data_IF_557807969250
#
_entry.id   IF_557807969250
#
_cell.length_a   1.000
_cell.length_b   1.000
_cell.length_c   1.000
_cell.angle_alpha   90.00
_cell.angle_beta   90.00
_cell.angle_gamma   90.00
#
_symmetry.space_group_name_H-M   'P 1'
#
loop_
_entity.id
_entity.type
_entity.pdbx_description
1 polymer ?
#
# COMPACT_ATOMS: atom_id res chain seq x y z
N UNK A 1 17.01 -12.99 4.63
CA UNK A 1 16.56 -13.96 3.61
C UNK A 1 15.38 -13.41 4.32
N UNK A 2 14.42 -13.36 3.05
CA UNK A 2 13.13 -12.92 2.55
C UNK A 2 12.06 -14.67 3.29
N UNK A 3 11.58 -14.62 4.49
CA UNK A 3 11.16 -16.25 4.13
C UNK A 3 9.72 -16.19 3.36
N UNK A 4 9.01 -15.41 2.60
CA UNK A 4 8.02 -15.04 1.84
C UNK A 4 8.57 -15.67 0.27
N UNK A 5 9.96 -15.90 0.37
CA UNK A 5 11.12 -16.20 -1.26
C UNK A 5 10.81 -17.17 -1.00
N UNK A 6 11.39 -18.29 0.22
CA UNK A 6 12.05 -19.59 0.10
C UNK A 6 10.54 -20.11 0.57
N UNK A 7 9.39 -20.03 1.08
CA UNK A 7 8.24 -20.18 0.82
C UNK A 7 7.51 -20.73 -0.42
N UNK A 8 7.93 -19.69 -1.20
CA UNK A 8 7.42 -19.39 -2.38
C UNK A 8 8.10 -20.36 -3.91
N UNK A 9 9.21 -20.21 -3.28
CA UNK A 9 10.16 -21.02 -4.03
C UNK A 9 10.89 -19.80 -4.97
N UNK A 10 10.81 -18.56 -4.92
CA UNK A 10 12.11 -17.86 -5.64
C UNK A 10 13.20 -17.52 -5.28
N UNK A 11 13.40 -18.40 -3.87
CA UNK A 11 14.70 -18.40 -3.90
C UNK A 11 14.93 -20.02 -2.87
N UNK A 12 16.03 -20.24 -3.01
CA UNK A 12 16.49 -21.46 -1.94
C UNK A 12 16.85 -21.09 -0.56
N UNK A 13 17.16 -22.36 0.69
CA UNK A 13 17.72 -22.13 1.58
C UNK A 13 18.40 -21.23 1.73
N UNK A 14 19.72 -20.98 1.12
CA UNK A 14 20.96 -19.60 0.89
C UNK A 14 21.16 -18.95 0.14
N UNK A 15 19.54 -18.40 0.10
CA UNK A 15 18.68 -17.08 -0.69
C UNK A 15 19.81 -17.39 -2.11
N UNK A 16 19.97 -18.34 -2.93
CA UNK A 16 20.21 -18.18 -4.13
C UNK A 16 19.00 -18.11 -5.01
N UNK A 17 18.45 -17.30 -6.16
CA UNK A 17 17.58 -16.99 -6.71
C UNK A 17 17.27 -18.66 -7.46
N UNK A 18 16.13 -18.95 -7.59
CA UNK A 18 15.80 -20.48 -8.36
C UNK A 18 15.60 -20.09 -10.17
N UNK A 19 16.23 -21.14 -10.82
CA UNK A 19 15.86 -20.87 -12.79
C UNK A 19 15.50 -22.18 -12.61
N UNK A 20 14.54 -21.93 -13.32
CA UNK A 20 14.02 -21.27 -13.15
C UNK A 20 12.38 -20.39 -12.32
N UNK A 21 12.19 -19.51 -12.07
CA UNK A 21 11.53 -18.47 -11.28
C UNK A 21 10.14 -19.29 -11.01
N UNK A 22 9.28 -19.27 -10.37
CA UNK A 22 8.22 -19.55 -10.78
C UNK A 22 7.17 -19.09 -10.74
N UNK A 23 5.59 -19.65 -11.58
CA UNK A 23 5.40 -18.69 -12.62
C UNK A 23 3.79 -18.30 -11.33
N UNK A 24 3.05 -17.02 -12.00
CA UNK A 24 2.04 -16.42 -11.07
C UNK A 24 1.09 -17.62 -10.54
N UNK A 25 0.64 -18.64 -11.37
CA UNK A 25 -0.59 -19.93 -11.18
C UNK A 25 0.03 -20.72 -10.06
N UNK A 26 1.59 -20.98 -10.11
CA UNK A 26 2.28 -21.69 -9.45
C UNK A 26 2.51 -21.14 -7.49
N UNK A 27 2.64 -19.86 -7.82
CA UNK A 27 2.81 -19.29 -6.94
C UNK A 27 1.65 -18.94 -5.71
N UNK A 28 0.41 -18.75 -6.54
CA UNK A 28 -0.91 -18.46 -5.97
C UNK A 28 -1.63 -20.33 -5.48
N UNK A 29 -1.08 -21.16 -6.08
CA UNK A 29 -1.63 -22.78 -5.76
C UNK A 29 -0.61 -22.58 -4.52
N UNK A 30 0.52 -22.16 -4.10
CA UNK A 30 1.45 -22.59 -2.99
C UNK A 30 0.95 -21.82 -2.23
N UNK A 31 0.35 -20.81 -1.59
CA UNK A 31 -0.31 -19.68 -1.30
C UNK A 31 -1.19 -20.21 -0.96
N UNK A 32 -2.62 -20.57 -1.49
CA UNK A 32 -3.73 -21.24 -1.26
C UNK A 32 -3.80 -22.74 -0.58
N UNK A 33 -2.59 -23.74 -0.65
CA UNK A 33 -2.50 -25.08 0.42
C UNK A 33 -1.21 -24.81 1.55
N UNK A 34 -1.68 -23.31 1.82
CA UNK A 34 -0.51 -22.69 3.15
C UNK A 34 -1.56 -23.25 4.08
N UNK A 35 -0.97 -23.99 5.50
CA UNK A 35 -1.66 -23.50 6.51
C UNK A 35 -1.70 -21.84 7.08
N UNK A 36 -2.98 -21.68 7.93
CA UNK A 36 -3.55 -20.31 8.23
C UNK A 36 -2.09 -20.26 8.75
N UNK A 37 -1.36 -20.21 10.18
CA UNK A 37 -0.03 -20.20 10.64
C UNK A 37 1.00 -19.01 10.03
N UNK A 38 1.23 -20.02 8.54
CA UNK A 38 2.12 -19.35 7.52
C UNK A 38 1.47 -18.34 6.72
N UNK A 39 0.02 -18.19 6.62
CA UNK A 39 -0.50 -16.53 6.02
C UNK A 39 -0.39 -15.56 7.25
N UNK A 40 -0.21 -16.04 9.01
CA UNK A 40 0.00 -14.99 9.84
C UNK A 40 1.18 -14.50 9.98
N UNK A 41 2.28 -15.78 9.78
CA UNK A 41 3.67 -15.35 9.56
C UNK A 41 4.33 -14.20 8.34
N UNK A 42 3.50 -14.62 7.00
CA UNK A 42 3.27 -13.99 5.78
C UNK A 42 2.93 -12.56 5.93
N UNK A 43 1.49 -12.14 6.93
CA UNK A 43 1.65 -10.85 7.15
C UNK A 43 2.16 -9.88 7.96
N UNK A 44 3.05 -10.58 8.64
CA UNK A 44 3.46 -10.32 9.81
C UNK A 44 4.88 -9.73 9.00
N UNK A 45 5.50 -10.61 7.96
CA UNK A 45 6.70 -10.01 6.96
C UNK A 45 6.05 -8.94 6.11
N UNK A 46 4.86 -9.15 5.55
CA UNK A 46 4.18 -7.96 4.75
C UNK A 46 4.71 -6.98 5.43
N UNK A 47 4.23 -6.70 6.57
CA UNK A 47 3.77 -5.61 7.60
C UNK A 47 5.48 -4.79 7.94
N UNK A 48 5.82 -5.48 8.09
CA UNK A 48 7.50 -4.90 9.13
C UNK A 48 8.68 -4.88 7.84
N UNK A 49 8.09 -5.55 6.32
CA UNK A 49 9.03 -5.21 5.23
C UNK A 49 9.46 -3.92 4.67
N UNK A 50 9.89 -3.12 4.89
CA UNK A 50 9.86 -1.71 4.33
C UNK A 50 9.99 -2.16 2.49
N UNK A 51 9.39 -0.56 2.03
CA UNK A 51 9.03 -0.93 0.87
C UNK A 51 10.00 -1.28 -0.10
N UNK A 52 11.37 -0.70 -0.11
CA UNK A 52 12.70 -0.54 -0.62
C UNK A 52 13.00 -1.82 -0.23
N UNK A 53 12.76 -3.02 0.05
CA UNK A 53 12.97 -4.45 0.51
C UNK A 53 12.23 -5.23 0.16
N UNK A 54 11.04 -4.91 -0.51
CA UNK A 54 9.97 -5.57 -0.78
C UNK A 54 10.55 -6.59 -1.79
N UNK A 55 10.72 -7.79 -1.80
CA UNK A 55 10.91 -9.04 -2.41
C UNK A 55 9.92 -10.20 -3.91
N UNK A 56 9.76 -10.52 -4.41
CA UNK A 56 9.21 -10.82 -4.98
C UNK A 56 7.84 -11.75 -4.73
N UNK A 57 8.41 -12.44 -3.34
CA UNK A 57 7.75 -13.19 -2.50
C UNK A 57 6.88 -12.02 -1.33
N UNK A 58 7.46 -11.04 -1.17
CA UNK A 58 6.76 -10.38 -0.29
C UNK A 58 5.59 -9.39 -1.21
N UNK A 59 5.87 -9.16 -2.42
CA UNK A 59 4.70 -8.81 -3.73
C UNK A 59 4.06 -9.56 -3.61
N UNK A 60 3.96 -11.34 -3.71
CA UNK A 60 3.00 -11.90 -4.02
C UNK A 60 2.15 -12.29 -2.85
N UNK A 61 2.26 -11.68 -1.67
CA UNK A 61 1.43 -12.25 -0.50
C UNK A 61 0.49 -10.71 -0.43
N UNK A 62 1.37 -9.66 -0.76
CA UNK A 62 0.87 -8.16 -1.17
C UNK A 62 -0.62 -8.41 -1.47
N UNK A 63 -0.17 -8.72 -2.47
CA UNK A 63 -1.35 -9.21 -3.62
C UNK A 63 -2.41 -10.31 -3.32
N UNK A 64 -1.90 -11.62 -2.74
CA UNK A 64 -2.82 -12.28 -2.37
C UNK A 64 -3.92 -11.36 -1.03
N UNK A 65 -3.13 -10.42 -0.44
CA UNK A 65 -4.07 -10.12 1.11
C UNK A 65 -5.20 -9.13 0.38
N UNK A 66 -4.35 -8.30 -0.80
CA UNK A 66 -5.64 -7.24 -1.37
C UNK A 66 -6.43 -8.14 -1.94
N UNK A 67 -6.31 -9.49 -2.41
CA UNK A 67 -7.73 -9.88 -2.88
C UNK A 67 -8.46 -10.54 -2.24
N UNK A 68 -7.82 -11.18 -1.05
CA UNK A 68 -8.12 -12.37 -0.20
C UNK A 68 -9.80 -11.93 -0.05
N UNK A 69 -10.07 -10.52 0.81
CA UNK A 69 -11.28 -10.65 1.04
C UNK A 69 -12.27 -10.35 0.13
N UNK A 70 -11.90 -10.00 -1.09
CA UNK A 70 -12.61 -9.70 -2.52
C UNK A 70 -13.10 -10.94 -3.25
N UNK A 71 -12.25 -11.96 -2.85
CA UNK A 71 -12.68 -13.19 -3.71
C UNK A 71 -13.24 -14.39 -3.21
N UNK A 72 -12.24 -14.25 -1.79
CA UNK A 72 -13.26 -15.26 -0.52
C UNK A 72 -13.15 -14.75 0.36
N UNK A 73 -14.28 -14.23 0.85
CA UNK A 73 -14.70 -13.29 2.43
C UNK A 73 -14.46 -14.11 3.41
N UNK A 74 -14.99 -15.62 3.05
CA UNK A 74 -15.19 -16.51 4.09
C UNK A 74 -13.52 -17.34 5.05
N UNK A 75 -12.77 -16.92 3.80
CA UNK A 75 -11.36 -17.28 3.86
C UNK A 75 -10.61 -16.29 4.57
N UNK A 76 -10.94 -15.07 3.84
CA UNK A 76 -10.72 -13.64 5.03
C UNK A 76 -10.65 -14.00 6.22
N UNK A 77 -12.11 -14.42 6.49
CA UNK A 77 -12.52 -14.10 7.60
C UNK A 77 -11.56 -15.19 9.21
N UNK A 78 -11.27 -16.59 8.17
CA UNK A 78 -11.03 -17.48 8.53
C UNK A 78 -9.60 -16.91 9.16
N UNK A 79 -8.61 -16.62 7.99
CA UNK A 79 -7.07 -15.77 8.02
C UNK A 79 -7.26 -14.39 9.32
N UNK A 80 -8.37 -13.96 9.40
CA UNK A 80 -8.62 -13.26 10.35
C UNK A 80 -8.30 -13.79 12.07
N UNK A 81 -9.22 -14.39 12.14
CA UNK A 81 -9.19 -15.52 13.40
C UNK A 81 -7.70 -16.21 13.73
N UNK A 82 -7.39 -16.41 12.50
CA UNK A 82 -5.96 -17.35 12.58
C UNK A 82 -5.28 -16.41 13.29
N UNK A 83 -4.98 -14.99 12.87
CA UNK A 83 -4.40 -14.11 13.01
C UNK A 83 -4.48 -13.54 14.39
N UNK A 84 -5.72 -13.10 15.00
CA UNK A 84 -6.28 -13.14 16.47
C UNK A 84 -5.61 -14.06 16.89
N UNK A 85 -5.52 -14.91 16.62
CA UNK A 85 -5.22 -16.59 17.72
C UNK A 85 -3.42 -16.27 18.12
N UNK A 86 -2.45 -16.13 16.65
CA UNK A 86 -1.36 -16.77 16.42
C UNK A 86 -0.31 -15.29 16.80
N UNK A 87 -0.95 -13.95 15.78
CA UNK A 87 -0.35 -12.55 16.17
C UNK A 87 0.02 -12.33 17.74
N UNK A 88 1.07 -11.91 18.10
CA UNK A 88 0.82 -11.33 19.58
C UNK A 88 1.52 -9.97 19.53
N UNK A 89 1.82 -9.69 18.63
CA UNK A 89 2.47 -8.14 18.41
C UNK A 89 0.80 -7.04 17.80
N UNK A 90 0.31 -6.28 18.54
CA UNK A 90 -1.14 -5.80 18.73
C UNK A 90 -0.42 -4.88 17.29
N UNK A 91 0.56 -3.82 16.98
CA UNK A 91 0.80 -3.05 15.74
C UNK A 91 0.15 -4.08 14.59
N UNK A 92 1.03 -5.15 14.41
CA UNK A 92 1.04 -5.92 13.43
C UNK A 92 -0.81 -6.21 12.82
N UNK A 93 -0.98 -6.94 14.34
CA UNK A 93 -2.81 -6.95 14.43
C UNK A 93 -3.34 -5.80 13.66
N UNK A 94 -3.01 -4.66 14.40
CA UNK A 94 -4.11 -3.86 13.97
C UNK A 94 -3.92 -3.37 12.64
N UNK A 95 -2.66 -3.23 11.67
CA UNK A 95 -2.75 -3.56 10.28
C UNK A 95 -3.48 -4.63 9.89
N UNK A 96 -4.60 -5.71 10.19
CA UNK A 96 -5.27 -6.13 9.71
C UNK A 96 -6.92 -5.57 9.68
N UNK A 97 -6.83 -4.39 10.54
CA UNK A 97 -8.32 -3.37 10.35
C UNK A 97 -8.18 -2.11 9.39
N UNK A 98 -6.88 -1.77 9.81
CA UNK A 98 -6.38 -0.73 8.44
C UNK A 98 -5.82 -1.36 7.59
N UNK A 99 -4.91 -2.20 6.91
CA UNK A 99 -5.04 -2.71 5.35
C UNK A 99 -6.46 -3.24 5.30
N UNK A 100 -6.19 -3.70 3.99
CA UNK A 100 -7.19 -4.43 2.89
C UNK A 100 -8.45 -5.56 3.46
N UNK A 101 -7.75 -6.58 4.68
CA UNK A 101 -8.15 -7.50 4.66
C UNK A 101 -9.77 -7.46 5.58
N UNK A 102 -9.81 -6.43 6.76
CA UNK A 102 -10.81 -6.24 7.54
C UNK A 102 -11.24 -5.28 6.66
N UNK A 103 -10.47 -4.28 5.95
CA UNK A 103 -11.31 -3.26 5.40
C UNK A 103 -12.16 -3.19 4.07
N UNK A 104 -12.10 -4.23 3.35
CA UNK A 104 -12.24 -4.53 2.03
C UNK A 104 -14.00 -5.48 2.90
N UNK A 105 -13.71 -6.38 3.80
CA UNK A 105 -14.75 -6.85 3.73
C UNK A 105 -16.24 -6.76 4.51
N UNK A 106 -15.70 -5.40 5.19
CA UNK A 106 -16.90 -4.42 5.29
C UNK A 106 -17.44 -3.48 4.18
N UNK A 107 -16.22 -3.10 3.50
CA UNK A 107 -16.76 -2.05 2.15
C UNK A 107 -17.67 -3.01 1.21
N UNK A 108 -17.26 -4.40 0.89
CA UNK A 108 -17.41 -4.75 -0.29
C UNK A 108 -18.43 -6.10 0.12
N UNK A 109 -18.44 -6.68 1.06
CA UNK A 109 -18.84 -8.12 1.49
C UNK A 109 -19.32 -7.80 3.21
N UNK A 110 -19.86 -6.95 3.42
CA UNK A 110 -20.68 -6.85 4.56
C UNK A 110 -21.65 -7.91 4.84
N UNK A 111 -22.42 -8.37 3.98
CA UNK A 111 -24.05 -9.23 4.52
C UNK A 111 -23.03 -10.34 4.22
N UNK A 112 -21.75 -10.37 3.70
CA UNK A 112 -21.15 -12.40 4.19
C UNK A 112 -20.51 -12.17 5.51
N UNK A 113 -19.90 -10.76 5.59
CA UNK A 113 -18.52 -10.68 6.68
C UNK A 113 -19.51 -10.90 8.06
N UNK A 114 -20.86 -9.63 8.49
CA UNK A 114 -21.27 -9.21 9.64
C UNK A 114 -21.86 -10.21 10.21
N UNK A 115 -22.76 -11.63 10.10
CA UNK A 115 -23.18 -12.61 10.74
C UNK A 115 -21.77 -12.86 11.21
N UNK A 116 -20.60 -13.71 10.32
CA UNK A 116 -19.86 -14.46 10.97
C UNK A 116 -18.68 -13.77 11.88
N UNK A 117 -18.67 -12.50 11.83
CA UNK A 117 -17.91 -10.96 12.84
C UNK A 117 -18.69 -11.40 14.04
N UNK A 118 -19.77 -11.40 13.38
CA UNK A 118 -20.93 -11.43 15.13
C UNK A 118 -20.34 -12.50 15.84
N UNK A 119 -20.61 -13.47 15.26
CA UNK A 119 -19.96 -15.15 15.88
C UNK A 119 -18.45 -15.14 16.82
N UNK A 120 -17.71 -14.25 15.42
CA UNK A 120 -16.40 -14.66 15.91
C UNK A 120 -16.25 -13.92 17.50
N UNK A 121 -16.45 -12.10 17.16
CA UNK A 121 -16.80 -11.41 18.49
C UNK A 121 -17.25 -12.02 19.78
N UNK A 122 -18.29 -13.18 19.80
CA UNK A 122 -18.58 -13.20 20.75
C UNK A 122 -17.24 -14.43 21.55
N UNK A 123 -16.35 -14.95 21.04
CA UNK A 123 -15.48 -15.93 21.54
C UNK A 123 -13.95 -15.09 21.04
N UNK A 124 -14.42 -14.06 20.40
CA UNK A 124 -12.34 -13.35 20.28
C UNK A 124 -12.52 -11.91 20.84
N UNK A 125 -12.54 -11.81 22.20
CA UNK A 125 -12.21 -10.53 22.30
C UNK A 125 -11.50 -9.49 21.48
N UNK A 126 -10.06 -9.59 20.93
CA UNK A 126 -9.55 -9.11 20.74
C UNK A 126 -9.91 -8.75 19.12
N UNK A 127 -10.88 -9.33 18.63
CA UNK A 127 -12.01 -8.82 17.26
C UNK A 127 -12.64 -7.86 17.60
N UNK A 128 -13.41 -7.42 19.28
CA UNK A 128 -13.66 -6.62 19.37
C UNK A 128 -12.94 -4.99 19.23
N UNK A 129 -11.57 -5.22 19.89
CA UNK A 129 -10.92 -4.47 19.80
C UNK A 129 -10.19 -3.33 18.63
N UNK A 130 -10.15 -4.93 17.49
CA UNK A 130 -9.63 -4.71 15.95
C UNK A 130 -11.23 -3.83 15.24
N UNK A 131 -12.11 -4.39 15.35
CA UNK A 131 -13.59 -3.50 15.25
C UNK A 131 -13.19 -2.14 15.59
N UNK A 132 -12.87 -2.08 16.70
CA UNK A 132 -12.86 -0.76 17.45
C UNK A 132 -12.05 0.44 16.41
N UNK A 133 -11.31 0.31 15.80
CA UNK A 133 -10.65 1.04 14.71
C UNK A 133 -11.40 1.33 13.77
N UNK A 134 -12.57 0.88 12.83
CA UNK A 134 -13.37 0.75 11.80
C UNK A 134 -14.65 1.49 12.58
N UNK A 135 -15.48 1.69 14.12
CA UNK A 135 -16.23 2.25 14.50
C UNK A 135 -16.27 3.05 13.84
N UNK A 136 -15.36 4.64 13.77
CA UNK A 136 -15.65 5.72 13.20
C UNK A 136 -16.04 5.38 11.15
N UNK A 137 -15.42 5.25 10.95
CA UNK A 137 -15.29 4.48 9.46
C UNK A 137 -17.42 3.83 9.26
N UNK A 138 -17.03 2.92 9.83
CA UNK A 138 -18.79 2.11 9.82
C UNK A 138 -20.08 3.20 10.48
N UNK A 139 -19.83 4.17 10.97
CA UNK A 139 -20.73 5.17 11.75
C UNK A 139 -20.51 6.35 10.62
N UNK A 140 -19.59 6.45 9.60
CA UNK A 140 -19.56 7.57 8.57
C UNK A 140 -19.94 6.52 7.13
N UNK A 141 -20.15 5.35 7.09
CA UNK A 141 -20.87 4.63 5.31
C UNK A 141 -20.24 4.03 4.95
N UNK A 142 -18.86 3.04 5.84
CA UNK A 142 -18.26 2.56 5.37
C UNK A 142 -18.56 1.08 4.63
N UNK A 143 -19.73 0.86 5.13
CA UNK A 143 -21.29 -0.17 5.40
C UNK A 143 -22.87 -0.04 5.21
N UNK A 144 -22.96 0.05 3.53
CA UNK A 144 -23.93 0.72 3.05
C UNK A 144 -25.35 0.19 3.26
N UNK A 145 -25.54 -0.93 4.33
CA UNK A 145 -26.44 -1.04 5.06
C UNK A 145 -26.58 -0.89 6.56
N UNK A 146 -27.22 0.04 6.21
CA UNK A 146 -27.44 0.99 8.01
C UNK A 146 -27.57 -0.23 9.06
N UNK A 147 -28.25 -1.38 8.75
CA UNK A 147 -28.76 -2.61 9.89
C UNK A 147 -27.75 -3.30 9.88
N UNK A 148 -26.13 -3.62 9.08
CA UNK A 148 -25.81 -3.85 9.20
C UNK A 148 -24.09 -3.04 9.96
N UNK A 149 -24.56 -2.05 9.49
CA UNK A 149 -23.55 -1.16 10.32
C UNK A 149 -23.97 -0.84 11.24
N UNK A 150 -25.30 -0.98 11.79
CA UNK A 150 -25.55 -0.87 13.29
C UNK A 150 -25.00 -2.35 13.98
N UNK A 151 -25.58 -3.35 13.11
CA UNK A 151 -24.79 -4.77 14.29
C UNK A 151 -23.46 -4.64 14.20
N UNK A 152 -22.49 -4.24 13.28
CA UNK A 152 -21.26 -4.12 12.91
C UNK A 152 -20.60 -3.31 15.14
N UNK A 153 -21.45 -1.86 14.61
CA UNK A 153 -21.43 -0.71 16.23
C UNK A 153 -21.26 -1.67 17.30
N UNK A 154 -22.67 -2.45 17.62
CA UNK A 154 -22.42 -3.47 18.58
C UNK A 154 -21.07 -3.84 19.31
N UNK A 155 -20.14 -4.78 18.13
CA UNK A 155 -19.35 -5.22 18.54
C UNK A 155 -18.16 -4.63 18.57
N UNK A 156 -17.61 -3.45 18.23
CA UNK A 156 -16.93 -2.78 18.23
C UNK A 156 -16.05 -2.02 19.92
N UNK A 157 -15.12 -1.78 20.15
CA UNK A 157 -14.42 -2.10 21.36
C UNK A 157 -13.98 -0.54 21.27
N UNK A 158 -14.48 0.46 20.80
CA UNK A 158 -13.86 2.12 20.09
C UNK A 158 -13.14 2.21 21.66
N UNK A 159 -13.33 2.13 22.95
CA UNK A 159 -12.69 3.12 23.61
C UNK A 159 -11.64 2.29 24.27
N UNK A 160 -11.57 0.71 24.04
CA UNK A 160 -10.51 0.08 24.09
C UNK A 160 -9.60 0.29 22.73
N UNK A 161 -9.58 0.27 22.11
CA UNK A 161 -9.08 0.94 20.49
C UNK A 161 -8.29 1.99 20.77
N UNK A 162 -9.22 3.19 21.22
CA UNK A 162 -8.63 4.43 21.20
C UNK A 162 -7.33 4.69 22.62
N UNK A 163 -7.78 4.18 23.93
CA UNK A 163 -6.72 3.92 24.74
C UNK A 163 -5.36 3.58 24.39
N UNK A 164 -5.45 2.10 23.42
CA UNK A 164 -4.03 1.72 23.25
C UNK A 164 -3.48 3.01 22.28
N UNK A 165 -4.30 2.85 21.15
CA UNK A 165 -3.45 3.85 19.88
C UNK A 165 -2.96 5.13 20.81
N UNK A 166 -3.38 5.63 21.69
CA UNK A 166 -3.55 7.17 22.41
C UNK A 166 -1.90 6.59 22.81
N UNK A 167 -1.76 5.35 23.83
CA UNK A 167 -0.38 4.67 24.20
C UNK A 167 0.81 4.30 23.71
N UNK A 168 0.53 3.84 22.34
CA UNK A 168 1.29 3.10 21.05
C UNK A 168 1.88 4.29 20.40
N UNK A 169 1.22 5.44 19.64
CA UNK A 169 1.51 6.39 18.67
C UNK A 169 1.72 7.70 19.60
N UNK A 170 2.82 8.31 19.99
CA UNK A 170 3.27 9.25 20.69
C UNK A 170 3.14 10.54 19.20
N UNK A 171 2.36 11.52 19.40
CA UNK A 171 2.27 12.28 17.80
C UNK A 171 3.56 13.03 17.86
N UNK A 172 3.94 12.74 16.83
CA UNK A 172 4.95 13.22 15.99
C UNK A 172 4.65 14.81 15.70
N UNK A 173 5.97 15.32 15.86
CA UNK A 173 6.21 16.28 15.35
C UNK A 173 5.71 17.09 13.66
N UNK A 174 5.08 17.48 13.34
CA UNK A 174 4.54 17.79 11.77
C UNK A 174 5.87 18.54 11.03
N UNK A 175 6.11 17.70 10.07
CA UNK A 175 6.99 18.00 8.92
C UNK A 175 6.05 19.49 8.00
N UNK A 176 7.37 20.55 8.07
CA UNK A 176 6.91 21.62 7.05
C UNK A 176 7.87 21.36 5.64
N UNK A 177 6.93 20.19 5.10
CA UNK A 177 7.36 19.84 3.65
C UNK A 177 7.67 20.90 2.47
N UNK A 178 6.56 22.13 3.14
CA UNK A 178 6.58 23.23 1.93
C UNK A 178 7.73 24.30 2.43
N UNK A 179 8.13 23.84 3.51
CA UNK A 179 9.60 25.15 3.93
C UNK A 179 10.99 23.92 3.55
N UNK A 180 10.91 22.73 3.08
CA UNK A 180 11.87 22.15 3.04
C UNK A 180 12.93 22.55 1.26
N UNK A 181 13.76 22.71 1.62
CA UNK A 181 14.69 22.86 0.17
C UNK A 181 14.67 21.46 -0.41
N UNK A 182 14.78 21.62 -2.08
CA UNK A 182 14.35 20.47 -2.56
C UNK A 182 15.02 19.44 -2.65
N UNK A 183 16.44 19.45 -2.13
CA UNK A 183 16.98 18.01 -1.96
C UNK A 183 17.24 17.53 -0.56
N UNK A 184 16.49 18.26 0.87
CA UNK A 184 15.97 17.52 1.89
C UNK A 184 14.84 17.11 1.09
N UNK A 185 13.74 17.81 0.87
CA UNK A 185 12.73 17.18 0.48
C UNK A 185 12.36 15.94 -0.27
N UNK A 186 13.54 15.91 -1.30
CA UNK A 186 13.17 14.55 -1.86
C UNK A 186 14.39 13.35 -0.97
N UNK A 187 14.83 13.66 0.02
CA UNK A 187 15.95 12.95 0.93
C UNK A 187 14.50 12.46 1.57
N UNK A 188 13.67 13.22 1.88
CA UNK A 188 12.64 12.89 3.09
C UNK A 188 11.29 12.11 2.54
N UNK A 189 11.50 12.88 1.17
CA UNK A 189 10.46 11.63 0.32
C UNK A 189 11.24 10.30 0.28
N UNK A 190 12.03 10.35 0.00
CA UNK A 190 13.11 8.68 -0.24
C UNK A 190 12.68 8.00 1.23
N UNK A 191 13.07 8.26 2.50
CA UNK A 191 13.05 7.77 3.89
C UNK A 191 11.34 7.88 4.15
N UNK A 192 10.73 8.19 3.61
CA UNK A 192 8.83 8.18 4.62
C UNK A 192 8.67 6.96 3.29
N UNK A 193 8.77 7.50 1.76
CA UNK A 193 8.50 6.17 1.10
C UNK A 193 8.73 5.08 0.92
N UNK A 194 10.04 5.12 2.27
CA UNK A 194 10.57 3.81 1.87
C UNK A 194 9.94 2.52 3.58
N UNK A 195 9.47 3.14 4.19
CA UNK A 195 9.11 2.63 5.39
C UNK A 195 7.67 1.19 4.78
N UNK A 196 8.12 0.77 6.70
CA UNK A 196 7.50 -0.17 6.27
C UNK A 196 5.92 -0.11 6.31
N UNK A 197 4.13 -0.98 6.99
CA UNK A 197 2.93 0.05 7.17
C UNK A 197 3.57 -0.32 8.51
N UNK A 198 4.15 -0.96 9.12
CA UNK A 198 4.14 -0.80 10.37
C UNK A 198 4.54 0.40 11.20
N UNK A 199 5.79 0.68 10.35
CA UNK A 199 6.45 2.31 10.87
C UNK A 199 5.57 3.38 10.04
N UNK A 200 4.92 3.37 9.10
CA UNK A 200 3.53 4.29 9.08
C UNK A 200 2.73 4.37 9.41
N UNK A 201 2.26 3.54 10.59
CA UNK A 201 1.37 3.57 11.90
C UNK A 201 1.81 4.10 12.70
N UNK A 202 3.17 4.29 12.99
CA UNK A 202 4.53 5.09 14.17
C UNK A 202 3.50 6.34 14.35
N UNK A 203 4.14 7.23 12.87
CA UNK A 203 3.61 8.80 12.73
C UNK A 203 2.78 9.10 11.59
N UNK A 204 2.30 10.22 11.70
CA UNK A 204 1.67 10.84 10.64
C UNK A 204 2.43 11.74 9.33
N UNK A 205 3.86 11.10 9.11
CA UNK A 205 4.41 11.98 7.81
C UNK A 205 4.21 11.17 6.39
N UNK A 206 3.97 9.99 6.81
CA UNK A 206 3.22 9.33 5.42
C UNK A 206 1.72 10.39 4.31
N UNK A 207 1.22 10.43 5.72
CA UNK A 207 -0.26 11.01 5.46
C UNK A 207 -0.11 12.39 4.80
N UNK A 208 1.16 13.10 5.51
CA UNK A 208 1.20 14.97 5.28
C UNK A 208 2.01 14.83 4.42
N UNK A 209 2.78 13.96 4.04
CA UNK A 209 3.94 13.89 2.86
C UNK A 209 3.02 13.56 1.83
N UNK A 210 1.63 12.91 1.71
CA UNK A 210 0.76 12.31 0.30
C UNK A 210 0.08 13.53 0.17
N UNK A 211 -0.51 14.15 1.47
CA UNK A 211 -1.40 15.18 1.04
C UNK A 211 -0.34 16.43 0.38
N UNK A 212 0.47 16.45 1.06
CA UNK A 212 1.17 17.66 0.28
C UNK A 212 1.66 17.39 -1.09
N UNK A 213 1.87 16.18 -1.61
CA UNK A 213 2.14 15.53 -3.07
C UNK A 213 0.97 15.79 -3.50
N UNK A 214 -0.09 15.76 -3.06
CA UNK A 214 -1.32 15.75 -3.87
C UNK A 214 -1.39 16.91 -4.04
N UNK A 215 -1.54 17.92 -3.14
CA UNK A 215 -1.43 19.23 -3.59
C UNK A 215 -0.62 20.05 -4.30
N UNK A 216 0.53 19.47 -4.29
CA UNK A 216 2.24 19.83 -5.22
C UNK A 216 1.69 19.82 -6.73
N UNK A 217 1.46 18.14 -7.17
CA UNK A 217 1.02 18.08 -8.02
C UNK A 217 0.06 18.68 -8.64
N UNK A 218 -1.39 19.51 -8.38
CA UNK A 218 -2.47 19.47 -8.34
C UNK A 218 -2.37 21.01 -8.65
N UNK A 219 -1.56 22.14 -8.11
CA UNK A 219 -1.23 23.39 -7.79
C UNK A 219 -0.30 23.35 -8.58
N UNK A 220 0.77 23.06 -8.16
CA UNK A 220 2.56 23.61 -8.88
C UNK A 220 3.14 21.98 -9.20
N UNK A 221 2.50 21.86 -10.76
CA UNK A 221 3.26 20.70 -11.44
C UNK A 221 4.72 20.77 -11.71
N UNK A 222 4.87 21.65 -12.21
CA UNK A 222 6.60 22.46 -12.70
C UNK A 222 7.32 22.23 -11.25
N UNK A 223 6.98 22.33 -10.09
CA UNK A 223 8.29 21.92 -9.11
C UNK A 223 7.88 20.36 -8.51
N UNK A 224 6.05 19.79 -8.76
CA UNK A 224 6.58 18.67 -8.46
C UNK A 224 7.33 17.88 -9.62
N UNK A 225 7.11 18.37 -10.53
CA UNK A 225 8.39 17.70 -11.72
C UNK A 225 9.96 17.55 -11.17
N UNK A 226 10.32 19.02 -10.52
CA UNK A 226 11.12 19.54 -9.91
C UNK A 226 11.66 18.54 -8.84
N UNK A 227 10.94 17.79 -8.31
CA UNK A 227 11.25 17.15 -7.03
C UNK A 227 10.95 15.67 -7.63
N UNK A 228 10.28 15.25 -8.61
CA UNK A 228 10.49 13.51 -9.48
C UNK A 228 12.34 13.32 -9.67
N UNK A 229 12.53 14.69 -10.17
CA UNK A 229 13.78 14.95 -10.82
C UNK A 229 14.81 14.28 -9.73
N UNK A 230 14.58 15.56 -8.40
CA UNK A 230 15.61 15.35 -7.45
C UNK A 230 15.77 14.25 -6.71
N UNK A 231 14.65 13.31 -6.59
CA UNK A 231 14.07 11.97 -6.08
C UNK A 231 15.02 11.50 -6.76
N UNK A 232 14.97 10.87 -8.85
CA UNK A 232 15.62 9.88 -9.46
C UNK A 232 16.81 10.39 -9.39
N UNK A 233 17.48 11.66 -9.09
CA UNK A 233 19.04 11.63 -8.97
C UNK A 233 19.83 11.19 -7.71
N UNK A 234 18.83 10.89 -6.62
CA UNK A 234 19.60 10.04 -5.54
C UNK A 234 18.64 8.54 -4.71
N UNK A 235 18.22 8.30 -6.15
CA UNK A 235 17.16 7.21 -6.14
C UNK A 235 17.27 6.02 -6.99
N UNK A 236 17.70 4.41 -7.03
CA UNK A 236 17.62 3.54 -8.43
C UNK A 236 16.60 2.32 -7.90
N UNK A 237 16.30 2.73 -6.56
CA UNK A 237 15.82 0.92 -6.19
C UNK A 237 14.48 0.91 -6.79
N UNK A 238 13.99 -0.13 -7.85
CA UNK A 238 12.76 -0.38 -8.41
C UNK A 238 11.66 -0.12 -7.71
N UNK A 239 10.98 -0.43 -6.20
CA UNK A 239 9.73 -0.44 -6.05
C UNK A 239 10.04 1.61 -5.53
N UNK A 240 10.46 1.99 -5.13
CA UNK A 240 10.64 3.20 -5.10
C UNK A 240 10.29 4.18 -6.33
N UNK A 241 10.78 3.87 -7.38
CA UNK A 241 10.28 4.39 -8.39
C UNK A 241 9.60 3.67 -9.25
N UNK A 242 8.80 2.95 -8.78
CA UNK A 242 7.50 2.36 -9.12
C UNK A 242 6.22 2.98 -8.48
N UNK A 243 6.31 3.79 -7.15
CA UNK A 243 6.01 4.45 -6.68
C UNK A 243 6.22 5.91 -7.00
N UNK A 244 7.20 6.23 -7.02
CA UNK A 244 7.34 7.65 -7.83
C UNK A 244 6.59 7.90 -9.53
N UNK A 245 6.41 6.81 -10.62
CA UNK A 245 6.09 6.69 -11.39
C UNK A 245 4.50 6.88 -11.34
N UNK A 246 4.12 5.52 -10.58
CA UNK A 246 2.29 5.66 -10.77
C UNK A 246 2.06 6.17 -9.15
N UNK A 247 2.86 7.60 -8.62
CA UNK A 247 1.99 8.50 -8.13
C UNK A 247 2.50 9.65 -8.31
N UNK A 248 3.32 10.66 -8.12
CA UNK A 248 3.76 11.63 -8.39
C UNK A 248 3.63 12.16 -9.99
N UNK A 249 4.33 11.47 -10.71
CA UNK A 249 4.72 11.95 -11.88
C UNK A 249 3.32 11.41 -12.92
N UNK A 250 2.49 10.63 -12.21
CA UNK A 250 1.35 10.03 -13.35
C UNK A 250 0.08 11.36 -12.88
N UNK A 251 0.35 12.09 -11.22
CA UNK A 251 -0.50 13.40 -10.48
C UNK A 251 -0.17 14.08 -11.21
N UNK A 252 0.44 14.52 -11.68
CA UNK A 252 1.16 16.05 -12.07
C UNK A 252 1.35 16.11 -13.91
N UNK A 253 0.62 15.01 -14.10
CA UNK A 253 0.16 15.20 -15.86
C UNK A 253 -0.90 15.78 -15.75
N UNK A 254 -1.77 16.86 -16.31
CA UNK A 254 -2.72 17.46 -16.82
C UNK A 254 -3.37 16.62 -17.66
N UNK A 255 -4.64 16.24 -18.20
CA UNK A 255 -5.76 15.96 -18.95
C UNK A 255 -5.34 16.49 -20.43
N UNK A 256 -5.05 17.60 -20.58
CA UNK A 256 -4.88 18.24 -21.26
C UNK A 256 -3.73 18.56 -21.66
N UNK A 257 -3.36 19.16 -23.04
CA UNK A 257 -2.02 19.35 -23.47
C UNK A 257 -1.32 20.63 -23.07
N UNK A 258 -0.19 21.05 -22.59
CA UNK A 258 0.62 22.00 -22.40
C UNK A 258 2.09 22.00 -21.78
N UNK A 259 2.03 22.67 -21.25
CA UNK A 259 3.65 23.24 -20.57
C UNK A 259 4.50 22.07 -19.88
N UNK A 260 3.74 21.53 -18.74
CA UNK A 260 4.02 20.12 -18.13
C UNK A 260 3.97 19.14 -18.90
N UNK A 261 3.66 18.61 -19.94
CA UNK A 261 3.53 17.89 -21.14
C UNK A 261 4.67 18.07 -21.89
N UNK A 262 4.77 19.14 -22.33
CA UNK A 262 6.12 19.65 -23.22
C UNK A 262 7.40 19.45 -21.91
N UNK A 263 7.75 20.17 -20.65
CA UNK A 263 8.47 19.90 -19.96
C UNK A 263 8.67 18.06 -19.82
N UNK A 264 7.61 17.07 -19.22
CA UNK A 264 7.85 15.62 -19.30
C UNK A 264 8.76 14.99 -20.34
N UNK A 265 7.78 15.55 -21.69
CA UNK A 265 8.29 14.69 -22.77
C UNK A 265 9.94 15.29 -23.51
N UNK A 266 10.67 16.46 -22.76
CA UNK A 266 11.65 17.38 -23.00
C UNK A 266 12.87 16.37 -22.24
N UNK A 267 12.27 16.20 -20.88
CA UNK A 267 13.05 15.43 -20.15
C UNK A 267 12.86 14.09 -20.24
N UNK A 268 12.06 13.70 -20.79
CA UNK A 268 12.26 11.96 -20.95
C UNK A 268 13.00 11.81 -22.47
N UNK A 269 12.86 12.96 -23.09
CA UNK A 269 14.02 12.82 -24.21
C UNK A 269 15.79 12.95 -24.04
N UNK A 270 15.75 13.79 -22.63
CA UNK A 270 16.89 14.50 -22.05
C UNK A 270 17.59 13.03 -21.50
N UNK A 271 16.85 12.40 -20.60
CA UNK A 271 17.35 11.64 -19.62
C UNK A 271 17.00 9.86 -19.31
N UNK A 272 17.86 9.04 -19.59
CA UNK A 272 17.43 7.54 -19.65
C UNK A 272 16.14 7.11 -18.71
N UNK A 273 16.99 7.46 -17.60
CA UNK A 273 16.47 7.13 -16.22
C UNK A 273 15.18 7.67 -15.76
N UNK A 274 14.56 8.72 -16.69
CA UNK A 274 13.47 9.54 -16.39
C UNK A 274 12.36 9.11 -17.32
N UNK A 275 12.88 8.80 -18.92
CA UNK A 275 12.28 8.09 -19.77
C UNK A 275 11.69 6.86 -19.53
N UNK A 276 12.63 5.58 -18.57
CA UNK A 276 11.98 4.42 -18.06
C UNK A 276 11.18 4.55 -16.55
N UNK A 277 11.36 5.73 -16.06
CA UNK A 277 10.26 6.50 -14.76
C UNK A 277 8.68 6.57 -15.14
N UNK A 278 8.97 7.34 -16.55
CA UNK A 278 7.81 7.65 -17.53
C UNK A 278 7.06 5.92 -17.88
N UNK A 279 7.93 5.13 -18.53
CA UNK A 279 6.97 4.30 -19.04
C UNK A 279 6.18 3.07 -17.42
N UNK A 280 6.62 3.91 -16.16
CA UNK A 280 5.96 3.03 -15.47
C UNK A 280 4.29 4.09 -14.79
N UNK A 281 3.95 5.00 -15.50
CA UNK A 281 2.96 5.97 -15.62
C UNK A 281 1.56 4.93 -16.43
N UNK A 282 0.67 5.18 -15.46
CA UNK A 282 -0.43 4.70 -16.29
C UNK A 282 -1.58 6.02 -16.84
N UNK A 283 -1.93 6.00 -18.39
CA UNK A 283 -2.36 7.26 -19.33
C UNK A 283 -3.90 7.00 -19.33
N UNK A 284 -4.91 6.39 -18.67
CA UNK A 284 -6.25 5.36 -18.54
C UNK A 284 -7.06 6.79 -18.65
N UNK A 285 -6.71 8.03 -18.01
CA UNK A 285 -7.59 9.24 -17.90
C UNK A 285 -7.09 10.71 -18.56
N UNK A 286 -5.89 10.50 -19.68
CA UNK A 286 -5.55 11.30 -20.27
C UNK A 286 -6.13 11.81 -22.01
N UNK A 287 -5.93 13.06 -22.21
CA UNK A 287 -6.43 13.56 -23.55
C UNK A 287 -5.42 12.35 -24.77
N UNK A 288 -6.25 11.77 -25.73
CA UNK A 288 -5.64 10.77 -26.69
C UNK A 288 -4.20 11.95 -27.63
N UNK A 289 -4.12 12.97 -27.76
CA UNK A 289 -3.25 13.84 -28.06
C UNK A 289 -2.09 13.82 -26.79
N UNK A 290 -2.11 13.95 -25.06
CA UNK A 290 -1.21 13.96 -24.63
C UNK A 290 -0.74 12.52 -24.54
N UNK A 291 -1.54 11.58 -24.23
CA UNK A 291 -1.52 9.99 -24.51
C UNK A 291 -0.42 9.83 -25.77
N UNK A 292 -0.75 10.38 -26.64
CA UNK A 292 0.06 10.01 -27.76
C UNK A 292 1.65 10.47 -28.00
N UNK A 293 1.59 11.58 -27.14
CA UNK A 293 3.33 12.50 -26.58
C UNK A 293 4.29 11.41 -25.76
N UNK A 294 3.40 11.14 -24.71
CA UNK A 294 3.87 10.24 -23.40
C UNK A 294 4.85 9.31 -24.38
N UNK A 295 3.64 8.31 -24.95
CA UNK A 295 4.17 7.19 -25.41
C UNK A 295 4.81 7.33 -26.54
N UNK A 296 5.02 8.17 -26.78
CA UNK A 296 5.61 8.75 -28.00
C UNK A 296 7.36 8.81 -27.40
N UNK A 297 7.44 9.58 -26.53
CA UNK A 297 8.52 10.02 -25.70
C UNK A 297 9.59 8.26 -25.27
N UNK A 298 8.26 7.43 -24.10
CA UNK A 298 8.58 6.56 -23.95
C UNK A 298 9.30 5.39 -24.69
N UNK A 299 9.51 5.35 -26.34
CA UNK A 299 9.83 4.51 -27.08
C UNK A 299 10.62 4.92 -27.62
N UNK A 300 11.13 6.36 -27.48
CA UNK A 300 12.03 6.84 -28.65
C UNK A 300 13.80 6.03 -28.72
N UNK A 301 13.99 5.22 -27.52
CA UNK A 301 15.11 4.01 -27.44
C UNK A 301 15.37 3.18 -27.85
N UNK A 302 14.11 2.38 -27.84
CA UNK A 302 13.38 1.02 -27.73
C UNK A 302 12.98 0.62 -29.16
N UNK A 303 13.22 1.76 -29.90
CA UNK A 303 13.30 1.20 -31.21
C UNK A 303 14.88 1.41 -31.82
#
# INVERSE_FOLDING_TARGET
MAWCDEVLGFCDASGAALDPVPGYGEVAARIEAMPMTDWVRAWREVCTTRFRDRTHGVYAFVMHFDRLSHDDPKRGIVFIEAALQHEQDEEVLNLIAKGKPLGQLLVFRASVATPLLQELALRQPRLRWLMGRQAASIGNGKVDDPDLARRLLTICDEPAYRAWEEAAYPKSEPVAFEALPLPELATKWVEVMSRSDIEIERDDQWYDLYDYQHTLTGSEPLKALALVKAILEIEDNPNLLGILSAGMLEDLIPYDDGPVVDAVVAEAARDPNFQDLLCGVWFDDLSPEVVARLTWACNQRRS
#
